data_IF_290176952202
#
_entry.id   IF_290176952202
#
_cell.length_a   1.000
_cell.length_b   1.000
_cell.length_c   1.000
_cell.angle_alpha   90.00
_cell.angle_beta   90.00
_cell.angle_gamma   90.00
#
_symmetry.space_group_name_H-M   'P 1'
#
loop_
_entity.id
_entity.type
_entity.pdbx_description
1 polymer ?
#
# COMPACT_ATOMS: atom_id res chain seq x y z
N UNK A 1 -12.67 -24.45 34.97
CA UNK A 1 -12.11 -24.87 33.41
C UNK A 1 -11.64 -22.94 33.09
N UNK A 2 -10.45 -23.00 32.88
CA UNK A 2 -9.67 -21.56 32.62
C UNK A 2 -10.23 -21.57 31.02
N UNK A 3 -10.85 -20.09 31.33
CA UNK A 3 -11.76 -19.59 29.81
C UNK A 3 -10.90 -18.96 28.80
N UNK A 4 -10.89 -20.03 27.64
CA UNK A 4 -10.07 -19.45 26.43
C UNK A 4 -9.93 -17.43 26.19
N UNK A 5 -9.05 -17.33 26.06
CA UNK A 5 -8.53 -15.65 26.23
C UNK A 5 -9.43 -15.55 24.17
N UNK A 6 -9.53 -14.90 23.89
CA UNK A 6 -9.61 -14.20 22.58
C UNK A 6 -8.48 -13.56 22.46
N UNK A 7 -8.09 -13.43 21.02
CA UNK A 7 -6.78 -13.08 20.63
C UNK A 7 -7.19 -11.68 20.30
N UNK A 8 -6.08 -11.08 20.30
CA UNK A 8 -5.97 -9.74 20.51
C UNK A 8 -4.82 -9.18 19.38
N UNK A 9 -4.95 -8.19 18.10
CA UNK A 9 -3.64 -7.70 17.40
C UNK A 9 -3.27 -6.51 17.54
N UNK A 10 -2.40 -6.26 18.02
CA UNK A 10 -2.00 -4.72 18.26
C UNK A 10 -1.37 -4.34 17.08
N UNK A 11 -1.37 -3.20 17.36
CA UNK A 11 -0.66 -2.14 16.23
C UNK A 11 0.59 -2.35 16.07
N UNK A 12 1.03 -1.59 14.99
CA UNK A 12 2.87 -1.30 15.44
C UNK A 12 2.88 -0.16 16.69
N UNK A 13 2.05 1.02 16.37
CA UNK A 13 1.92 2.32 17.18
C UNK A 13 2.13 1.80 18.79
N UNK A 14 0.87 0.41 19.21
CA UNK A 14 0.76 -0.39 19.95
C UNK A 14 2.11 -0.90 20.86
N UNK A 15 2.48 -1.40 19.83
CA UNK A 15 3.61 -2.18 20.48
C UNK A 15 4.88 -1.51 20.60
N UNK A 16 5.10 -0.04 19.94
CA UNK A 16 5.92 0.80 20.57
C UNK A 16 5.96 0.93 21.74
N UNK A 17 4.49 1.59 21.92
CA UNK A 17 4.23 2.08 23.41
C UNK A 17 4.31 1.12 24.15
N UNK A 18 4.31 -0.06 24.19
CA UNK A 18 4.26 -1.11 25.08
C UNK A 18 6.09 -1.36 25.60
N UNK A 19 6.91 -1.55 24.21
CA UNK A 19 8.27 -0.47 24.40
C UNK A 19 8.63 0.16 24.99
N UNK A 20 7.87 0.95 25.11
CA UNK A 20 8.86 2.67 26.27
C UNK A 20 8.18 2.05 26.97
N UNK A 21 6.86 1.86 27.65
CA UNK A 21 6.72 1.23 28.97
C UNK A 21 7.05 0.56 29.89
N UNK A 22 7.99 -0.58 28.98
CA UNK A 22 8.71 -1.71 29.55
C UNK A 22 9.94 -1.14 29.50
N UNK A 23 10.47 -0.08 28.88
CA UNK A 23 11.84 0.73 29.06
C UNK A 23 11.90 1.61 30.71
N UNK A 24 10.39 2.21 30.68
CA UNK A 24 10.02 2.96 31.85
C UNK A 24 10.01 2.27 33.59
N UNK A 25 10.48 0.85 33.57
CA UNK A 25 9.99 -0.25 33.94
C UNK A 25 8.92 -0.66 34.58
N UNK A 26 7.92 -0.52 33.79
CA UNK A 26 6.44 -1.21 33.94
C UNK A 26 6.51 -2.42 33.95
N UNK A 27 5.31 -2.86 34.74
CA UNK A 27 5.88 -4.66 35.15
C UNK A 27 5.02 -5.34 33.68
N UNK A 28 5.82 -6.00 33.34
CA UNK A 28 5.01 -7.12 32.13
C UNK A 28 3.27 -7.30 32.26
N UNK A 29 3.05 -7.66 33.29
CA UNK A 29 1.84 -8.41 34.17
C UNK A 29 0.92 -7.26 34.09
N UNK A 30 1.24 -5.64 34.20
CA UNK A 30 0.62 -4.54 34.08
C UNK A 30 0.27 -4.29 32.63
N UNK A 31 0.36 -4.58 31.83
CA UNK A 31 0.88 -4.45 30.37
C UNK A 31 0.05 -5.45 29.59
N UNK A 32 0.27 -6.85 29.74
CA UNK A 32 -0.59 -7.71 29.46
C UNK A 32 -2.11 -7.41 29.87
N UNK A 33 -2.32 -6.98 31.11
CA UNK A 33 -3.44 -6.51 31.50
C UNK A 33 -4.15 -5.55 30.54
N UNK A 34 -3.29 -4.61 30.40
CA UNK A 34 -4.11 -3.04 29.79
C UNK A 34 -4.41 -3.96 28.53
N UNK A 35 -3.56 -3.73 27.95
CA UNK A 35 -3.56 -4.47 26.26
C UNK A 35 -4.41 -5.42 25.83
N UNK A 36 -4.76 -6.47 27.20
CA UNK A 36 -5.42 -7.74 27.21
C UNK A 36 -4.58 -9.04 26.41
N UNK A 37 -3.42 -8.72 26.41
CA UNK A 37 -2.85 -9.66 25.72
C UNK A 37 -1.91 -10.57 26.76
N UNK A 38 -1.43 -11.94 26.23
CA UNK A 38 -0.11 -12.45 27.51
C UNK A 38 0.49 -12.34 27.77
N UNK A 39 1.14 -12.32 28.41
CA UNK A 39 2.90 -12.31 29.63
C UNK A 39 3.70 -12.67 28.32
N UNK A 40 3.60 -13.86 27.20
CA UNK A 40 4.33 -14.05 26.19
C UNK A 40 4.48 -13.23 25.37
N UNK A 41 3.23 -12.79 25.07
CA UNK A 41 3.28 -11.76 23.94
C UNK A 41 4.13 -10.66 24.38
N UNK A 42 3.90 -9.85 25.10
CA UNK A 42 4.77 -8.85 26.01
C UNK A 42 6.51 -9.20 25.89
N UNK A 43 6.79 -10.42 26.47
CA UNK A 43 8.02 -10.99 26.28
C UNK A 43 8.41 -10.76 24.55
N UNK A 44 7.83 -11.18 23.65
CA UNK A 44 7.91 -11.24 22.12
C UNK A 44 7.89 -10.03 21.77
N UNK A 45 7.26 -9.12 22.25
CA UNK A 45 7.33 -7.74 21.88
C UNK A 45 8.60 -6.96 22.58
N UNK A 46 9.00 -7.94 23.73
CA UNK A 46 10.18 -7.26 24.12
C UNK A 46 11.69 -7.77 23.34
N UNK A 47 11.60 -8.82 23.00
CA UNK A 47 12.57 -9.50 22.24
C UNK A 47 12.65 -8.67 20.40
N UNK A 48 11.40 -8.73 20.10
CA UNK A 48 11.34 -7.79 18.85
C UNK A 48 11.53 -6.53 18.77
N UNK A 49 12.12 -5.99 19.50
CA UNK A 49 11.97 -4.60 20.30
C UNK A 49 13.38 -3.86 19.04
N UNK A 50 14.16 -4.25 18.35
CA UNK A 50 15.50 -3.93 17.40
C UNK A 50 14.77 -4.28 15.89
N UNK A 51 14.10 -5.13 15.86
CA UNK A 51 13.21 -5.45 14.23
C UNK A 51 11.84 -4.49 14.32
N UNK A 52 11.43 -4.18 15.26
CA UNK A 52 10.42 -3.52 14.97
C UNK A 52 10.81 -2.07 14.48
N UNK A 53 11.59 -1.17 15.39
CA UNK A 53 11.72 0.39 15.28
C UNK A 53 12.92 -0.07 14.25
N UNK A 54 13.71 -0.91 13.15
CA UNK A 54 13.89 -0.91 12.19
C UNK A 54 13.22 -0.84 10.90
N UNK A 55 12.05 -1.30 11.23
CA UNK A 55 10.85 -1.71 10.19
C UNK A 55 9.80 -0.27 10.31
N UNK A 56 9.89 0.44 11.41
CA UNK A 56 9.23 1.34 11.74
C UNK A 56 9.92 2.53 10.89
N UNK A 57 11.12 3.02 11.49
CA UNK A 57 12.00 3.88 10.40
C UNK A 57 12.07 3.58 9.31
N UNK A 58 11.82 2.23 8.43
CA UNK A 58 11.69 2.51 6.87
C UNK A 58 10.44 2.73 6.49
N UNK A 59 9.43 2.61 7.20
CA UNK A 59 8.07 2.99 6.83
C UNK A 59 7.79 4.02 6.94
N UNK A 60 8.38 4.73 7.49
CA UNK A 60 8.23 6.56 8.03
C UNK A 60 8.50 7.56 6.95
N UNK A 61 9.68 6.72 6.24
CA UNK A 61 9.97 7.23 4.51
C UNK A 61 8.79 7.18 3.43
N UNK A 62 8.05 6.27 3.63
CA UNK A 62 7.28 5.75 2.46
C UNK A 62 5.85 6.14 3.25
N UNK A 63 5.54 7.02 3.25
CA UNK A 63 3.93 7.43 3.36
C UNK A 63 3.16 7.01 4.60
N UNK A 64 3.82 6.56 5.87
CA UNK A 64 3.54 5.37 6.55
C UNK A 64 2.37 5.18 7.66
N UNK A 65 1.09 4.53 7.28
CA UNK A 65 0.77 4.25 7.80
C UNK A 65 1.07 3.33 9.36
N UNK A 66 0.65 4.25 10.78
CA UNK A 66 1.03 3.93 11.96
C UNK A 66 -0.51 2.77 12.21
N UNK A 67 -1.37 2.79 12.09
CA UNK A 67 -2.44 1.50 12.13
C UNK A 67 -1.82 0.18 11.73
N UNK A 68 -0.82 -0.24 10.89
CA UNK A 68 -0.36 -1.55 10.59
C UNK A 68 -0.30 -2.27 12.01
N UNK A 69 -0.88 -3.45 11.40
CA UNK A 69 -0.99 -4.59 12.10
C UNK A 69 0.63 -6.00 12.35
N UNK A 70 0.78 -5.69 10.73
CA UNK A 70 1.20 -6.72 10.13
C UNK A 70 2.80 -6.21 9.95
N UNK A 71 4.10 -6.64 10.13
CA UNK A 71 5.66 -6.60 9.49
C UNK A 71 5.85 -7.09 7.99
N UNK A 72 4.41 -7.98 7.73
CA UNK A 72 4.85 -8.52 5.99
C UNK A 72 5.20 -6.96 5.25
N UNK A 73 5.88 -7.37 4.09
CA UNK A 73 6.50 -6.21 2.98
C UNK A 73 5.77 -7.04 1.74
N UNK A 74 5.93 -6.63 0.79
CA UNK A 74 5.54 -6.75 -0.62
C UNK A 74 6.47 -7.99 -1.17
N UNK A 75 6.31 -9.34 -1.61
CA UNK A 75 7.34 -9.88 -1.92
C UNK A 75 7.93 -9.51 -3.21
N UNK A 76 7.43 -8.71 -4.09
CA UNK A 76 8.39 -8.25 -4.70
C UNK A 76 8.12 -6.69 -4.83
N UNK A 77 8.66 -5.86 -4.03
CA UNK A 77 8.09 -4.17 -4.45
C UNK A 77 8.34 -3.72 -5.74
N UNK A 78 9.16 -4.01 -6.74
CA UNK A 78 9.20 -3.57 -7.47
C UNK A 78 7.82 -3.98 -8.70
N UNK A 79 7.15 -5.31 -8.37
CA UNK A 79 6.13 -5.39 -9.40
C UNK A 79 4.94 -4.44 -8.71
N UNK A 80 5.02 -4.58 -7.54
CA UNK A 80 3.74 -4.23 -7.01
C UNK A 80 3.89 -2.40 -7.35
N UNK A 81 4.91 -1.52 -7.50
CA UNK A 81 5.17 0.01 -8.01
C UNK A 81 4.91 -0.19 -9.43
N UNK A 82 5.11 -0.84 -10.52
CA UNK A 82 5.31 -1.30 -11.29
C UNK A 82 3.80 -1.39 -11.81
N UNK A 83 2.79 -1.98 -10.73
CA UNK A 83 1.54 -1.86 -11.06
C UNK A 83 0.67 -0.48 -10.61
N UNK A 84 1.19 -0.62 -9.53
CA UNK A 84 0.64 0.68 -9.56
C UNK A 84 0.81 2.12 -9.87
N UNK A 85 1.70 2.12 -10.18
CA UNK A 85 2.47 3.11 -11.57
C UNK A 85 1.27 2.63 -12.69
N UNK A 86 1.25 1.34 -13.37
CA UNK A 86 0.50 1.25 -14.61
C UNK A 86 -1.07 1.96 -13.88
N UNK A 87 -1.24 1.06 -13.50
CA UNK A 87 -2.68 1.49 -12.37
C UNK A 87 -3.41 2.86 -12.34
N UNK A 88 -2.18 3.68 -12.01
CA UNK A 88 -2.18 5.15 -11.20
C UNK A 88 -2.27 5.96 -12.66
N UNK A 89 -1.48 5.69 -13.68
CA UNK A 89 -1.57 6.01 -15.55
C UNK A 89 -2.15 5.78 -16.04
N UNK A 90 -2.70 4.37 -16.36
CA UNK A 90 -4.28 3.91 -17.33
C UNK A 90 -5.72 3.65 -16.28
N UNK A 91 -5.59 3.47 -15.50
CA UNK A 91 -6.96 3.43 -14.94
C UNK A 91 -7.29 4.43 -13.81
N UNK A 92 -6.82 5.56 -13.64
CA UNK A 92 -7.25 6.84 -13.18
C UNK A 92 -7.46 7.88 -14.22
N UNK A 93 -6.44 7.80 -14.68
CA UNK A 93 -6.43 8.75 -16.33
C UNK A 93 -7.57 8.57 -17.34
N UNK A 94 -8.02 7.27 -17.18
CA UNK A 94 -9.10 7.12 -18.04
C UNK A 94 -10.10 6.88 -17.24
N UNK A 95 -10.61 7.33 -16.15
CA UNK A 95 -11.64 7.38 -15.05
C UNK A 95 -11.58 8.91 -15.00
N UNK A 96 -10.31 9.45 -14.76
CA UNK A 96 -10.41 11.48 -14.58
C UNK A 96 -11.26 11.96 -15.75
N UNK A 97 -10.65 11.03 -17.27
CA UNK A 97 -11.67 11.53 -18.51
C UNK A 97 -12.46 11.37 -18.68
N UNK A 98 -13.60 10.26 -17.87
CA UNK A 98 -14.04 10.06 -18.61
C UNK A 98 -15.49 10.14 -17.06
N UNK A 99 -15.01 10.66 -15.91
CA UNK A 99 -15.99 11.29 -14.84
C UNK A 99 -15.37 11.66 -14.04
N UNK A 100 -15.76 13.24 -13.81
CA UNK A 100 -15.59 14.34 -12.98
C UNK A 100 -16.15 13.71 -11.61
N UNK A 101 -15.26 13.20 -11.01
CA UNK A 101 -15.73 13.44 -9.91
C UNK A 101 -16.93 12.93 -8.74
N UNK A 102 -16.46 11.73 -8.43
CA UNK A 102 -17.08 11.37 -6.83
C UNK A 102 -16.30 9.90 -6.38
N UNK A 103 -16.23 10.47 -5.27
CA UNK A 103 -15.80 9.71 -4.54
C UNK A 103 -16.65 8.67 -3.86
N UNK A 104 -16.43 7.22 -4.39
CA UNK A 104 -16.95 6.30 -3.75
C UNK A 104 -16.17 5.18 -2.94
N UNK A 105 -15.91 4.58 -1.96
CA UNK A 105 -15.71 3.43 -1.30
C UNK A 105 -15.55 1.80 -2.45
N UNK A 106 -13.95 1.75 -2.13
CA UNK A 106 -13.14 0.55 -2.49
C UNK A 106 -12.92 0.05 -1.61
N UNK A 107 -13.43 -0.32 -0.27
CA UNK A 107 -13.29 -1.19 0.42
C UNK A 107 -13.71 -2.44 0.79
N UNK A 108 -13.69 -3.22 0.18
CA UNK A 108 -13.89 -4.85 0.86
C UNK A 108 -14.09 -5.49 -0.12
N UNK A 109 -13.38 -6.56 -0.48
CA UNK A 109 -13.51 -7.84 -1.10
C UNK A 109 -11.96 -8.27 -1.11
N UNK A 110 -11.39 -8.74 -0.83
CA UNK A 110 -10.32 -9.86 -0.65
C UNK A 110 -10.69 -11.67 -1.03
N UNK A 111 -10.36 -11.57 -2.62
CA UNK A 111 -10.38 -12.54 -3.55
C UNK A 111 -8.88 -12.73 -3.56
N UNK A 112 -9.03 -14.21 -2.85
CA UNK A 112 -7.45 -14.49 -3.17
C UNK A 112 -7.38 -14.90 -4.46
N UNK A 113 -6.02 -14.15 -5.02
CA UNK A 113 -5.24 -14.37 -6.34
C UNK A 113 -4.87 -15.52 -6.53
N UNK A 114 -5.78 -16.21 -7.62
CA UNK A 114 -4.98 -17.42 -8.21
C UNK A 114 -3.90 -17.27 -9.06
N UNK A 115 -2.86 -17.81 -8.65
CA UNK A 115 -0.73 -17.45 -9.41
C UNK A 115 -1.40 -17.72 -10.72
N UNK A 116 -2.10 -18.82 -11.19
CA UNK A 116 -2.10 -18.90 -12.97
C UNK A 116 -2.57 -17.73 -13.69
N UNK A 117 -3.68 -17.26 -12.97
CA UNK A 117 -4.60 -15.49 -13.63
C UNK A 117 -3.75 -14.80 -13.50
N UNK A 118 -2.40 -14.93 -12.38
CA UNK A 118 -1.81 -13.84 -13.02
C UNK A 118 -0.19 -13.54 -13.48
N UNK A 119 -0.39 -15.07 -13.63
CA UNK A 119 0.71 -15.23 -14.69
C UNK A 119 0.54 -14.97 -16.43
N UNK A 120 -1.01 -15.33 -16.60
CA UNK A 120 -1.33 -15.10 -17.96
C UNK A 120 -1.35 -13.11 -17.68
N UNK A 121 -2.21 -12.99 -17.03
CA UNK A 121 -1.96 -11.58 -16.86
C UNK A 121 -1.00 -10.49 -17.02
N UNK A 122 0.32 -11.22 -16.80
CA UNK A 122 1.32 -10.73 -16.44
C UNK A 122 2.02 -10.86 -18.38
N UNK A 123 1.70 -12.04 -18.86
CA UNK A 123 2.16 -12.14 -20.22
C UNK A 123 1.38 -11.77 -21.30
N UNK A 124 0.38 -11.47 -20.94
CA UNK A 124 -0.54 -10.47 -21.90
C UNK A 124 0.09 -9.38 -22.12
N UNK A 125 0.35 -8.77 -20.46
CA UNK A 125 0.49 -7.51 -20.51
C UNK A 125 2.27 -7.36 -21.34
N UNK A 126 2.97 -8.11 -21.15
CA UNK A 126 4.39 -7.98 -21.76
C UNK A 126 3.77 -8.31 -23.41
N UNK A 127 3.21 -9.40 -23.92
CA UNK A 127 2.86 -8.68 -25.25
C UNK A 127 2.08 -7.74 -25.83
N UNK A 128 1.10 -7.20 -24.81
CA UNK A 128 0.22 -5.60 -25.55
C UNK A 128 2.04 -4.50 -25.03
N UNK A 129 2.46 -4.95 -24.15
CA UNK A 129 3.68 -3.84 -24.36
C UNK A 129 4.72 -3.83 -25.44
N UNK A 130 5.20 -4.81 -25.44
CA UNK A 130 5.74 -5.13 -27.01
C UNK A 130 5.32 -5.01 -28.25
N UNK A 131 4.06 -5.03 -28.74
CA UNK A 131 3.12 -4.01 -29.64
C UNK A 131 3.34 -2.80 -29.42
N UNK A 132 3.52 -2.07 -28.49
CA UNK A 132 3.49 -0.94 -27.84
C UNK A 132 4.40 0.00 -28.53
N UNK A 133 4.02 0.48 -29.80
CA UNK A 133 4.76 1.79 -29.99
C UNK A 133 4.51 3.13 -29.30
N UNK A 134 5.53 3.84 -28.38
CA UNK A 134 4.79 5.18 -27.99
C UNK A 134 4.66 6.03 -28.72
N UNK A 135 5.46 6.20 -29.98
CA UNK A 135 5.57 7.10 -31.11
C UNK A 135 4.40 7.60 -31.87
N UNK A 136 3.59 6.37 -31.75
CA UNK A 136 2.69 6.24 -32.70
C UNK A 136 0.91 7.22 -32.08
N UNK A 137 1.07 7.00 -30.95
CA UNK A 137 0.00 7.36 -30.13
C UNK A 137 0.28 9.09 -29.73
N UNK A 138 1.19 9.12 -29.15
CA UNK A 138 1.79 10.71 -28.66
C UNK A 138 1.77 11.91 -29.89
N UNK A 139 1.69 11.33 -31.02
CA UNK A 139 2.17 12.53 -32.20
C UNK A 139 0.53 13.03 -32.64
N UNK A 140 -0.57 12.62 -32.76
CA UNK A 140 -1.80 12.83 -32.80
C UNK A 140 -2.54 13.59 -32.50
N UNK A 141 -2.25 13.56 -30.76
CA UNK A 141 -2.81 14.37 -29.66
C UNK A 141 -2.39 15.66 -29.63
N UNK A 142 -0.77 15.44 -29.72
CA UNK A 142 0.28 16.54 -29.42
C UNK A 142 0.03 17.59 -30.92
N UNK A 143 -0.10 17.22 -31.65
CA UNK A 143 -0.50 18.29 -32.76
C UNK A 143 -1.45 18.73 -32.67
N UNK A 144 -2.98 17.30 -32.35
CA UNK A 144 -4.53 18.35 -32.22
C UNK A 144 -4.43 19.34 -31.15
N UNK A 145 -3.47 19.50 -30.51
CA UNK A 145 -3.31 20.63 -29.23
C UNK A 145 -2.51 21.96 -29.72
N UNK A 146 -1.86 21.69 -30.51
CA UNK A 146 -1.14 22.41 -30.89
C UNK A 146 -1.63 23.47 -32.28
N UNK A 147 -2.55 22.66 -32.92
CA UNK A 147 -3.15 23.28 -34.22
C UNK A 147 -4.45 24.30 -33.82
N UNK A 148 -5.14 24.18 -32.67
CA UNK A 148 -6.35 24.86 -31.97
C UNK A 148 -6.06 26.12 -31.28
N UNK A 149 -4.38 25.99 -31.18
CA UNK A 149 -3.80 27.64 -30.39
C UNK A 149 -3.16 28.70 -31.10
N UNK A 150 -3.08 28.29 -32.83
CA UNK A 150 -2.68 29.02 -33.58
C UNK A 150 -3.87 29.52 -34.63
N UNK A 151 -4.99 29.48 -34.47
CA UNK A 151 -5.71 30.11 -35.55
C UNK A 151 -6.84 31.55 -34.50
N UNK A 152 -6.48 31.32 -33.14
CA UNK A 152 -7.33 32.41 -32.31
C UNK A 152 -6.06 33.80 -31.99
N UNK A 153 -5.03 33.69 -33.06
CA UNK A 153 -4.12 34.97 -32.36
C UNK A 153 -3.77 36.18 -33.68
N UNK A 154 -3.99 35.54 -34.72
CA UNK A 154 -3.79 36.53 -35.89
C UNK A 154 -5.16 37.09 -36.57
N UNK A 155 -5.41 37.94 -36.62
CA UNK A 155 -6.85 38.17 -37.25
C UNK A 155 -6.02 38.83 -38.43
N UNK A 156 -6.90 38.50 -39.47
CA UNK A 156 -7.09 39.13 -40.83
C UNK A 156 -8.21 38.47 -41.82
#
# INVERSE_FOLDING_TARGET
MASKRKRVVLSLADKLKIIEQLDKGVTGKKLSEIYGVGQATISDIKNSKSTLLNFVSVLENEDGSSSRKTMKTATNKNLEDAVFKWFCSNVLWESDFRHGVRELDLAGEKLSADSAAAENFIEKFKTASESYDPSLFIMPMKLALFGKHYQNHFGF
#
